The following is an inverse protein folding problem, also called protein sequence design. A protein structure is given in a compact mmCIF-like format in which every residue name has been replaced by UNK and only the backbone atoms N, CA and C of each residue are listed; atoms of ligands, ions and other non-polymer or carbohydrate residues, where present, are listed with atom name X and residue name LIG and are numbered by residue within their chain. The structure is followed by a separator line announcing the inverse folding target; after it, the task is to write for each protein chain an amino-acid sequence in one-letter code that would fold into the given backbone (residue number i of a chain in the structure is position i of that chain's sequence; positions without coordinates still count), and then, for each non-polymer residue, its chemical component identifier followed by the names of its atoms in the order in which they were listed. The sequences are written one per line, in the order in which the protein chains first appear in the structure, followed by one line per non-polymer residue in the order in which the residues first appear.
data_IF_538252184358
#
_entry.id   IF_538252184358
#
_cell.length_a   1.000
_cell.length_b   1.000
_cell.length_c   1.000
_cell.angle_alpha   90.00
_cell.angle_beta   90.00
_cell.angle_gamma   90.00
#
_symmetry.space_group_name_H-M   'P 1'
#
loop_
_entity.id
_entity.type
_entity.pdbx_description
1 polymer ?
#
# COMPACT_ATOMS: atom_id res chain seq x y z
N UNK A 1 -5.82 -2.42 -12.23
CA UNK A 1 -6.26 -1.48 -13.68
C UNK A 1 -7.18 -2.23 -14.25
N UNK A 2 -8.30 -1.76 -14.56
CA UNK A 2 -9.34 -2.70 -16.05
C UNK A 2 -8.46 -2.09 -17.33
N UNK A 3 -8.93 -2.90 -18.24
CA UNK A 3 -8.73 -2.75 -19.44
C UNK A 3 -9.06 -1.99 -20.05
N UNK A 4 -10.07 -1.36 -19.87
CA UNK A 4 -10.90 -0.12 -20.45
C UNK A 4 -10.19 0.69 -20.16
N UNK A 5 -9.30 1.14 -18.70
CA UNK A 5 -8.90 2.46 -17.89
C UNK A 5 -7.40 2.29 -18.57
N UNK A 6 -6.92 0.97 -19.07
CA UNK A 6 -5.31 1.10 -19.75
C UNK A 6 -5.74 1.71 -21.22
N UNK A 7 -6.90 1.22 -22.00
CA UNK A 7 -7.07 1.60 -23.35
C UNK A 7 -7.33 3.17 -23.21
N UNK A 8 -8.30 4.08 -22.22
CA UNK A 8 -8.18 5.04 -22.15
C UNK A 8 -6.90 5.87 -21.66
N UNK A 9 -6.35 5.39 -20.89
CA UNK A 9 -5.03 6.11 -20.67
C UNK A 9 -4.05 6.46 -21.92
N UNK A 10 -4.14 5.06 -22.50
CA UNK A 10 -3.59 5.34 -24.15
C UNK A 10 -3.94 6.38 -25.30
N UNK A 11 -5.67 6.21 -24.92
CA UNK A 11 -6.56 7.70 -25.94
C UNK A 11 -5.84 8.40 -25.19
N UNK A 12 -5.54 9.10 -24.29
CA UNK A 12 -5.45 10.48 -24.08
C UNK A 12 -3.90 10.58 -24.44
N UNK A 13 -2.67 9.72 -23.92
CA UNK A 13 -1.78 10.30 -24.60
C UNK A 13 -1.58 10.29 -26.63
N UNK A 14 -2.49 9.80 -27.20
CA UNK A 14 -2.51 9.74 -28.15
C UNK A 14 -3.27 11.48 -28.54
N UNK A 15 -4.18 11.15 -27.85
CA UNK A 15 -5.21 12.88 -27.84
C UNK A 15 -3.87 13.81 -27.87
N UNK A 16 -3.24 13.96 -26.51
CA UNK A 16 -2.29 14.89 -26.41
C UNK A 16 -1.05 14.84 -27.60
N UNK A 17 -0.82 13.74 -28.30
CA UNK A 17 0.29 13.63 -28.41
C UNK A 17 0.06 14.70 -30.81
N UNK A 18 -1.25 14.13 -30.96
CA UNK A 18 -1.95 14.26 -32.04
C UNK A 18 -1.75 15.95 -31.79
N UNK A 19 -2.58 16.70 -30.58
CA UNK A 19 -2.84 17.96 -30.13
C UNK A 19 -1.53 18.64 -29.75
N UNK A 20 -0.46 18.18 -29.75
CA UNK A 20 0.88 18.61 -29.77
C UNK A 20 1.37 18.98 -31.66
N UNK A 21 1.32 17.95 -32.13
CA UNK A 21 1.57 18.25 -33.62
C UNK A 21 0.57 18.90 -34.48
N UNK A 22 -0.61 18.78 -34.15
CA UNK A 22 -1.77 19.67 -34.86
C UNK A 22 -1.44 21.57 -34.72
N UNK A 23 -1.35 21.59 -33.04
CA UNK A 23 -1.24 22.86 -33.00
C UNK A 23 0.04 23.82 -33.27
N UNK A 24 1.00 22.80 -33.41
CA UNK A 24 2.52 23.23 -33.67
C UNK A 24 2.85 23.47 -35.00
N UNK A 25 1.37 22.87 -36.09
CA UNK A 25 1.48 22.34 -37.63
C UNK A 25 3.01 21.73 -38.21
N UNK A 26 3.28 20.49 -37.07
CA UNK A 26 4.63 19.78 -37.04
C UNK A 26 3.65 17.79 -37.72
N UNK A 27 4.57 17.66 -38.92
CA UNK A 27 4.73 15.74 -38.80
C UNK A 27 5.97 15.65 -38.32
N UNK A 28 5.54 14.19 -38.20
CA UNK A 28 6.76 13.29 -37.76
C UNK A 28 8.47 13.12 -37.99
N UNK A 29 8.37 13.68 -39.70
CA UNK A 29 10.06 14.02 -40.53
C UNK A 29 10.83 15.10 -39.83
N UNK A 30 9.63 16.14 -39.26
CA UNK A 30 10.49 17.25 -39.03
C UNK A 30 11.02 17.23 -37.67
N UNK A 31 10.50 16.35 -36.26
CA UNK A 31 11.23 16.05 -35.36
C UNK A 31 12.77 15.50 -36.02
N UNK A 32 12.50 14.80 -36.62
CA UNK A 32 14.08 14.13 -36.88
C UNK A 32 15.11 14.73 -37.68
N UNK A 33 14.31 15.62 -38.26
CA UNK A 33 15.17 17.11 -38.46
C UNK A 33 15.86 18.29 -38.05
N UNK A 34 14.99 18.30 -36.96
CA UNK A 34 15.07 18.83 -35.63
C UNK A 34 15.87 18.79 -34.95
N UNK A 35 15.72 17.32 -34.42
CA UNK A 35 16.27 16.56 -33.22
C UNK A 35 17.10 15.37 -33.61
N UNK A 36 18.30 15.87 -33.82
CA UNK A 36 19.65 14.48 -33.91
C UNK A 36 19.07 13.21 -32.95
N UNK A 37 19.12 11.99 -33.66
CA UNK A 37 19.13 11.00 -33.06
C UNK A 37 19.33 10.46 -31.86
N UNK A 38 20.66 10.83 -31.13
CA UNK A 38 21.48 10.96 -30.09
C UNK A 38 20.85 11.52 -28.71
N UNK A 39 20.48 12.83 -29.44
CA UNK A 39 19.54 13.86 -28.62
C UNK A 39 18.42 13.60 -28.36
N UNK A 40 17.28 12.75 -29.18
CA UNK A 40 16.25 12.22 -29.35
C UNK A 40 15.90 11.12 -27.80
N UNK A 41 16.93 10.26 -27.87
CA UNK A 41 17.06 9.15 -27.02
C UNK A 41 17.38 10.07 -25.49
N UNK A 42 18.29 10.22 -25.65
CA UNK A 42 18.72 11.12 -24.13
C UNK A 42 17.60 11.28 -23.12
N UNK A 43 16.61 12.29 -24.33
CA UNK A 43 15.25 13.30 -23.80
C UNK A 43 14.35 12.23 -23.19
N UNK A 44 13.97 11.23 -24.33
CA UNK A 44 13.19 10.38 -24.01
C UNK A 44 13.23 9.26 -22.35
N UNK A 45 15.00 9.30 -22.08
CA UNK A 45 15.11 8.60 -21.27
C UNK A 45 15.08 9.74 -19.87
N UNK A 46 15.31 10.96 -20.40
CA UNK A 46 15.50 11.98 -19.04
C UNK A 46 13.71 12.23 -18.63
N UNK A 47 12.79 11.87 -19.82
CA UNK A 47 11.57 12.15 -19.27
C UNK A 47 11.07 11.08 -18.40
N UNK A 48 11.76 9.89 -19.22
CA UNK A 48 11.50 8.72 -18.23
C UNK A 48 11.59 9.11 -16.57
N UNK A 49 12.78 9.29 -16.44
CA UNK A 49 13.87 9.85 -15.02
C UNK A 49 13.01 10.83 -14.63
N UNK A 50 12.35 11.69 -15.26
CA UNK A 50 11.33 12.66 -14.29
C UNK A 50 10.36 12.47 -13.66
N UNK A 51 9.79 10.75 -13.87
CA UNK A 51 8.76 10.11 -12.95
C UNK A 51 9.08 10.58 -11.88
N UNK A 52 10.46 9.97 -11.05
CA UNK A 52 10.70 10.07 -9.87
C UNK A 52 10.32 11.67 -9.12
N UNK A 53 10.92 12.29 -10.09
CA UNK A 53 10.67 14.07 -9.38
C UNK A 53 9.21 14.38 -9.64
N UNK A 54 8.40 13.67 -10.48
CA UNK A 54 6.82 13.57 -10.66
C UNK A 54 6.43 13.35 -8.99
N UNK A 55 6.50 12.28 -8.82
CA UNK A 55 6.27 11.47 -7.33
C UNK A 55 6.38 12.28 -6.37
N UNK A 56 7.84 13.15 -6.33
CA UNK A 56 8.44 13.86 -5.03
C UNK A 56 6.89 15.18 -5.21
N UNK A 57 6.72 15.55 -5.92
CA UNK A 57 5.94 16.55 -6.41
C UNK A 57 4.20 16.13 -6.10
N UNK A 58 3.98 15.21 -6.32
CA UNK A 58 2.60 14.83 -5.75
C UNK A 58 2.56 14.52 -4.31
N UNK A 59 3.66 13.63 -3.63
CA UNK A 59 3.55 13.78 -2.24
C UNK A 59 3.48 14.83 -1.75
N UNK A 60 4.41 15.95 -2.07
CA UNK A 60 4.65 17.28 -1.59
C UNK A 60 3.06 17.91 -1.67
N UNK A 61 2.42 17.38 -3.01
CA UNK A 61 1.04 17.99 -2.86
C UNK A 61 -0.05 17.55 -1.83
N UNK A 62 -0.13 16.39 -1.49
CA UNK A 62 -0.50 15.68 -0.28
C UNK A 62 -0.44 16.55 0.76
N UNK A 63 0.48 16.39 1.18
CA UNK A 63 1.84 17.67 2.32
C UNK A 63 0.70 18.93 2.30
N UNK A 64 1.27 19.78 1.00
CA UNK A 64 0.59 20.90 1.22
C UNK A 64 -1.03 21.27 1.64
N UNK A 65 -1.42 20.34 0.99
CA UNK A 65 -2.99 20.13 0.66
C UNK A 65 -4.13 19.87 2.14
N UNK A 66 -3.12 18.59 2.61
CA UNK A 66 -3.42 18.37 4.24
C UNK A 66 -3.16 19.29 5.06
N UNK A 67 -1.57 20.32 5.12
CA UNK A 67 -1.39 21.66 6.24
C UNK A 67 -2.49 22.57 5.63
N UNK A 68 -3.00 22.93 4.54
CA UNK A 68 -3.77 23.54 4.61
C UNK A 68 -5.12 23.16 5.05
N UNK A 69 -5.59 21.85 5.43
CA UNK A 69 -7.10 21.42 5.38
C UNK A 69 -6.62 21.18 7.02
N UNK A 70 -5.54 21.04 7.66
CA UNK A 70 -5.61 20.74 8.89
C UNK A 70 -4.87 19.76 9.13
N UNK A 71 -4.04 18.97 8.83
CA UNK A 71 -3.30 18.09 8.90
C UNK A 71 -2.05 18.14 9.51
N UNK A 72 -1.53 17.30 10.42
CA UNK A 72 -0.26 17.03 10.94
C UNK A 72 0.26 15.90 10.08
N UNK A 73 1.61 15.68 9.58
CA UNK A 73 2.40 15.07 8.90
C UNK A 73 2.64 13.92 10.07
N UNK A 74 2.52 12.86 9.44
CA UNK A 74 3.25 11.81 10.38
C UNK A 74 4.53 11.13 9.94
N UNK A 75 4.83 10.91 8.62
CA UNK A 75 5.87 10.17 7.98
C UNK A 75 5.78 11.08 6.11
N UNK A 76 6.84 11.17 5.84
CA UNK A 76 6.89 11.50 4.41
C UNK A 76 8.02 10.49 4.33
N UNK A 77 7.72 9.92 2.74
CA UNK A 77 8.82 8.76 2.16
C UNK A 77 8.70 9.20 0.46
N UNK A 78 9.93 8.70 0.06
CA UNK A 78 10.05 9.29 -1.22
C UNK A 78 10.87 7.49 -1.32
N UNK A 79 11.66 7.13 -2.46
CA UNK A 79 13.13 6.25 -3.14
C UNK A 79 13.81 6.90 -2.41
N UNK A 80 14.89 5.88 -1.10
CA UNK A 80 15.28 6.09 -0.49
C UNK A 80 15.69 7.10 0.99
N UNK A 81 14.65 7.74 1.22
CA UNK A 81 14.44 8.61 2.11
C UNK A 81 13.30 8.23 3.01
N UNK A 82 13.47 8.07 4.10
CA UNK A 82 12.16 8.26 4.85
C UNK A 82 12.43 9.28 6.30
N UNK A 83 10.96 10.38 6.17
CA UNK A 83 11.20 11.35 7.24
C UNK A 83 10.29 11.31 8.26
N UNK A 84 10.73 10.80 9.49
CA UNK A 84 9.14 10.31 10.57
C UNK A 84 8.98 11.67 11.33
N UNK A 85 7.86 12.75 11.43
CA UNK A 85 7.88 14.07 11.83
C UNK A 85 7.70 13.57 13.66
N UNK A 86 7.35 12.79 14.16
CA UNK A 86 7.16 12.53 15.55
C UNK A 86 8.70 12.21 16.35
N UNK A 87 9.64 11.61 15.82
CA UNK A 87 10.76 11.55 16.20
C UNK A 87 11.66 12.77 15.33
N UNK A 88 11.36 13.34 14.46
CA UNK A 88 12.29 14.14 13.49
C UNK A 88 13.52 14.07 12.61
N UNK A 89 13.64 12.68 12.75
CA UNK A 89 14.87 12.04 12.26
C UNK A 89 14.55 11.43 10.49
N UNK A 90 15.27 11.69 9.88
CA UNK A 90 15.63 10.72 8.61
C UNK A 90 16.29 9.72 8.33
N UNK A 91 15.96 8.32 7.98
CA UNK A 91 16.16 7.34 7.83
C UNK A 91 16.07 6.99 6.29
N UNK A 92 17.18 5.65 5.81
CA UNK A 92 17.17 5.46 4.49
C UNK A 92 16.05 4.72 4.40
N UNK A 93 15.51 4.78 3.14
CA UNK A 93 13.66 4.18 2.67
C UNK A 93 13.69 2.67 2.49
N UNK A 94 14.14 1.80 3.56
CA UNK A 94 14.04 0.51 3.73
C UNK A 94 12.53 0.05 4.02
N UNK A 95 12.00 0.65 4.59
CA UNK A 95 10.40 0.34 5.14
C UNK A 95 9.58 1.02 4.52
N UNK A 96 9.11 0.76 3.09
CA UNK A 96 8.19 1.59 2.25
C UNK A 96 7.36 0.45 1.85
N UNK A 97 5.95 0.50 2.34
CA UNK A 97 4.50 -0.51 1.91
C UNK A 97 4.97 -0.88 0.14
N UNK A 98 4.64 -2.39 0.52
CA UNK A 98 5.20 -2.91 -1.00
C UNK A 98 4.17 -2.03 -1.99
N UNK A 99 5.15 -1.54 -3.05
CA UNK A 99 4.26 -1.64 -4.18
C UNK A 99 4.63 0.07 -4.12
N UNK A 100 4.54 0.91 -3.17
CA UNK A 100 4.19 2.48 -2.98
C UNK A 100 5.65 3.27 -3.54
N UNK A 101 6.00 4.20 -4.51
CA UNK A 101 7.19 4.54 -5.07
C UNK A 101 7.22 5.86 -3.95
N UNK A 102 6.28 6.42 -3.24
CA UNK A 102 6.09 7.81 -2.33
C UNK A 102 4.73 7.19 -1.29
N UNK A 103 4.91 8.19 -0.16
CA UNK A 103 3.65 8.22 0.69
C UNK A 103 3.83 9.70 1.82
N UNK A 104 3.30 10.09 1.23
CA UNK A 104 2.74 10.91 2.71
C UNK A 104 1.23 10.56 3.34
N UNK A 105 2.21 10.24 4.61
CA UNK A 105 0.85 9.87 5.38
C UNK A 105 0.87 11.26 6.82
N UNK A 106 -0.52 11.94 6.79
CA UNK A 106 -0.62 13.00 7.57
C UNK A 106 -2.30 11.98 8.56
N UNK A 107 -2.70 13.11 9.59
CA UNK A 107 -3.71 12.86 10.10
C UNK A 107 -4.05 14.36 10.82
N UNK A 108 -5.41 14.10 11.08
CA UNK A 108 -6.16 15.27 11.74
C UNK A 108 -6.77 14.50 13.15
N UNK A 109 -6.20 15.04 14.19
CA UNK A 109 -6.96 15.31 15.55
C UNK A 109 -7.57 15.94 15.72
N UNK A 110 -7.54 17.08 15.32
CA UNK A 110 -8.15 17.92 16.09
C UNK A 110 -9.81 18.12 15.71
N UNK A 111 -10.53 17.08 15.64
CA UNK A 111 -11.92 17.09 15.21
C UNK A 111 -12.63 15.56 16.11
N UNK A 112 -13.09 16.15 16.57
CA UNK A 112 -13.69 14.92 17.49
C UNK A 112 -14.66 13.69 16.42
N UNK A 113 -15.50 14.62 15.10
CA UNK A 113 -16.31 13.98 14.31
C UNK A 113 -15.91 13.39 13.32
N UNK A 114 -15.75 12.45 12.40
CA UNK A 114 -15.64 11.78 10.88
C UNK A 114 -16.02 12.94 10.09
N UNK A 115 -17.64 13.21 10.07
CA UNK A 115 -17.91 13.86 9.62
C UNK A 115 -17.55 15.49 9.34
N UNK A 116 -16.72 16.00 10.09
CA UNK A 116 -16.21 17.11 10.04
C UNK A 116 -15.01 17.09 9.88
N UNK A 117 -13.93 16.32 9.39
CA UNK A 117 -12.79 16.19 8.81
C UNK A 117 -12.32 16.34 7.32
N UNK A 118 -12.36 17.10 6.84
CA UNK A 118 -12.13 17.72 5.33
C UNK A 118 -11.02 16.58 4.78
N UNK A 119 -11.03 15.41 3.42
CA UNK A 119 -10.68 14.65 2.82
C UNK A 119 -10.25 14.82 1.89
N UNK A 120 -11.11 15.53 1.12
CA UNK A 120 -11.26 15.53 -0.31
C UNK A 120 -9.17 16.34 -0.79
N UNK A 121 -9.54 17.53 0.05
CA UNK A 121 -7.96 18.34 -1.04
C UNK A 121 -6.98 17.86 -0.48
N UNK A 122 -6.92 17.12 0.60
CA UNK A 122 -5.88 16.26 1.53
C UNK A 122 -5.48 15.14 0.04
N UNK A 123 -6.58 14.44 -0.36
CA UNK A 123 -6.64 13.20 -1.26
C UNK A 123 -6.05 13.86 -2.68
N UNK A 124 -6.58 14.79 -2.92
CA UNK A 124 -6.42 15.35 -4.19
C UNK A 124 -5.31 16.20 -4.53
N UNK A 125 -4.61 16.23 -3.19
CA UNK A 125 -3.34 17.11 -3.33
C UNK A 125 -2.55 16.99 -4.59
N UNK A 126 -1.63 15.54 -4.19
CA UNK A 126 -1.00 15.00 -5.12
C UNK A 126 -1.77 15.13 -6.68
N UNK A 127 -3.01 14.64 -7.02
CA UNK A 127 -3.43 14.95 -8.40
C UNK A 127 -3.58 16.53 -8.62
N UNK A 128 -3.67 17.75 -8.29
CA UNK A 128 -3.55 18.50 -8.15
C UNK A 128 -2.41 19.20 -8.51
N UNK A 129 -1.58 18.71 -8.30
CA UNK A 129 -0.05 19.23 -8.41
C UNK A 129 0.25 18.85 -9.55
N UNK A 130 0.36 17.13 -9.79
CA UNK A 130 1.05 16.52 -10.66
C UNK A 130 -0.20 17.33 -12.42
N UNK A 131 -1.10 17.38 -12.01
CA UNK A 131 -2.12 18.11 -13.19
C UNK A 131 -1.54 19.47 -13.85
N UNK A 132 -1.42 20.18 -12.94
CA UNK A 132 -0.64 21.65 -12.82
C UNK A 132 0.52 21.61 -13.46
N UNK A 133 1.44 20.80 -13.03
CA UNK A 133 2.89 20.56 -13.56
C UNK A 133 2.85 19.93 -14.73
N UNK A 134 1.85 19.28 -15.43
CA UNK A 134 1.98 18.44 -16.70
C UNK A 134 1.21 19.01 -17.51
N UNK A 135 0.27 20.17 -16.98
CA UNK A 135 -0.55 21.13 -18.11
C UNK A 135 0.51 22.63 -18.29
N UNK A 136 0.96 22.82 -17.11
CA UNK A 136 2.19 23.62 -17.88
C UNK A 136 3.04 23.45 -18.27
N UNK A 137 3.68 22.43 -18.50
CA UNK A 137 4.78 21.91 -19.17
C UNK A 137 4.22 21.52 -20.60
N UNK A 138 2.74 20.87 -20.85
CA UNK A 138 2.12 20.79 -21.91
C UNK A 138 1.88 22.13 -22.76
N UNK A 139 1.02 23.28 -21.69
CA UNK A 139 1.06 24.62 -22.78
C UNK A 139 2.95 25.10 -23.09
N UNK A 140 3.82 25.51 -22.43
CA UNK A 140 4.55 25.31 -22.34
C UNK A 140 4.83 24.83 -23.63
N UNK A 141 4.31 23.99 -24.06
CA UNK A 141 5.19 23.04 -26.16
C UNK A 141 4.34 23.52 -27.08
N UNK A 142 3.95 24.88 -26.35
CA UNK A 142 3.00 25.57 -27.66
C UNK A 142 3.68 27.22 -27.25
N UNK A 143 4.57 27.35 -26.22
CA UNK A 143 5.03 28.52 -25.86
C UNK A 143 6.31 28.59 -26.53
N UNK A 144 7.47 27.53 -26.18
CA UNK A 144 8.61 27.31 -26.80
C UNK A 144 8.61 27.28 -28.15
N UNK A 145 9.27 27.50 -29.50
CA UNK A 145 9.54 26.97 -30.63
C UNK A 145 10.92 25.88 -30.51
N UNK A 146 10.60 25.21 -31.68
CA UNK A 146 11.74 24.00 -31.64
C UNK A 146 11.85 22.99 -31.01
N UNK A 147 13.30 22.31 -30.63
CA UNK A 147 13.74 21.73 -29.75
C UNK A 147 12.98 21.91 -28.33
N UNK A 148 12.89 22.94 -27.89
CA UNK A 148 12.33 23.43 -26.39
C UNK A 148 10.64 23.21 -26.48
N UNK A 149 10.23 23.27 -27.13
CA UNK A 149 8.85 23.19 -27.34
C UNK A 149 8.47 21.52 -27.18
N UNK A 150 9.25 20.95 -28.13
CA UNK A 150 9.21 19.38 -28.06
C UNK A 150 9.66 18.61 -26.53
N UNK A 151 10.54 19.35 -26.19
CA UNK A 151 10.97 18.92 -24.71
C UNK A 151 10.02 19.07 -23.86
N UNK A 152 9.64 20.60 -24.09
CA UNK A 152 8.57 20.59 -23.10
C UNK A 152 7.20 19.79 -23.19
N UNK A 153 7.01 19.13 -24.29
CA UNK A 153 5.81 18.29 -24.57
C UNK A 153 6.17 16.90 -24.06
N UNK A 154 7.42 16.48 -24.02
CA UNK A 154 7.98 15.06 -24.02
C UNK A 154 7.99 14.84 -22.32
N UNK A 155 8.42 16.38 -21.18
CA UNK A 155 8.22 16.38 -20.01
C UNK A 155 7.01 16.03 -19.54
N UNK A 156 5.80 16.25 -20.23
CA UNK A 156 4.42 17.05 -19.73
C UNK A 156 3.97 15.71 -19.38
N UNK A 157 4.56 14.26 -19.90
CA UNK A 157 3.76 12.97 -20.00
C UNK A 157 3.95 12.34 -19.00
N UNK A 158 4.98 12.07 -18.45
CA UNK A 158 5.29 11.52 -16.67
C UNK A 158 4.65 12.17 -16.04
N UNK A 159 4.12 13.47 -15.91
CA UNK A 159 2.85 14.48 -14.50
C UNK A 159 2.02 13.69 -14.94
N UNK A 160 1.18 13.91 -16.45
CA UNK A 160 0.23 13.54 -16.26
C UNK A 160 -0.08 12.53 -16.95
N UNK A 161 0.90 11.34 -17.01
CA UNK A 161 0.15 10.11 -16.96
C UNK A 161 0.39 9.72 -15.20
N UNK A 162 0.85 10.18 -14.56
CA UNK A 162 0.90 10.27 -12.88
C UNK A 162 -0.08 10.34 -12.59
N UNK A 163 -1.05 11.83 -13.01
CA UNK A 163 -2.42 12.44 -12.87
C UNK A 163 -3.31 11.33 -13.07
N UNK A 164 -3.29 10.52 -14.48
CA UNK A 164 -4.07 9.86 -14.81
C UNK A 164 -4.15 8.47 -13.91
N UNK A 165 -2.93 7.74 -13.66
CA UNK A 165 -2.99 6.88 -13.26
C UNK A 165 -3.73 6.91 -11.85
N UNK A 166 -3.15 7.83 -10.64
CA UNK A 166 -3.70 8.24 -9.29
C UNK A 166 -5.58 8.73 -9.45
N UNK A 167 -5.43 9.44 -10.11
CA UNK A 167 -6.81 10.08 -10.57
C UNK A 167 -8.24 8.90 -11.27
N UNK A 168 -7.61 7.52 -11.40
CA UNK A 168 -8.27 6.20 -11.91
C UNK A 168 -9.16 5.62 -10.82
N UNK A 169 -9.88 5.16 -10.60
CA UNK A 169 -10.33 4.25 -9.60
C UNK A 169 -9.83 2.82 -9.45
N UNK A 170 -8.74 2.45 -9.09
CA UNK A 170 -8.45 1.52 -9.33
C UNK A 170 -7.09 0.93 -7.71
N UNK A 171 -6.90 -0.16 -7.21
CA UNK A 171 -5.86 -0.39 -6.34
C UNK A 171 -5.92 0.61 -5.23
N UNK A 172 -5.15 1.15 -4.79
CA UNK A 172 -4.95 2.02 -3.53
C UNK A 172 -5.07 3.33 -3.74
N UNK A 173 -5.75 3.68 -5.11
CA UNK A 173 -4.94 5.01 -5.81
C UNK A 173 -6.02 6.03 -5.00
N UNK A 174 -5.52 7.67 -5.35
CA UNK A 174 -6.17 8.98 -4.16
C UNK A 174 -7.81 8.84 -4.66
N UNK A 175 -7.73 8.96 -6.39
CA UNK A 175 -9.11 8.74 -7.32
C UNK A 175 -10.00 7.59 -6.27
N UNK A 176 -9.30 6.35 -6.02
CA UNK A 176 -10.19 5.16 -5.44
C UNK A 176 -10.52 5.73 -3.90
N UNK A 177 -9.73 6.03 -3.09
CA UNK A 177 -9.94 6.44 -2.15
C UNK A 177 -10.81 7.70 -1.86
N UNK A 178 -10.85 8.90 -2.60
CA UNK A 178 -11.82 9.64 -3.04
C UNK A 178 -13.21 9.27 -3.00
N UNK A 179 -13.22 8.58 -4.27
CA UNK A 179 -14.15 7.49 -4.42
C UNK A 179 -14.83 6.58 -3.51
N UNK A 180 -14.34 6.13 -2.40
CA UNK A 180 -14.97 5.32 -1.82
C UNK A 180 -15.16 5.78 -0.54
N UNK A 181 -14.87 7.29 0.25
CA UNK A 181 -15.10 7.85 0.95
C UNK A 181 -16.10 8.02 1.35
N UNK A 182 -16.46 8.93 -0.67
CA UNK A 182 -17.92 9.34 -0.60
C UNK A 182 -19.17 8.14 -0.88
N UNK A 183 -18.65 7.33 -0.87
CA UNK A 183 -20.00 6.67 -1.01
C UNK A 183 -20.89 6.70 0.46
N UNK A 184 -20.38 6.60 1.55
CA UNK A 184 -21.45 6.49 2.77
C UNK A 184 -19.81 7.03 3.71
N UNK A 185 -20.98 7.40 4.95
CA UNK A 185 -20.63 8.02 6.31
C UNK A 185 -19.61 6.40 6.83
N UNK A 186 -20.03 5.34 6.75
CA UNK A 186 -19.28 3.98 7.23
C UNK A 186 -17.93 4.40 6.31
N UNK A 187 -17.42 4.57 5.34
CA UNK A 187 -16.81 4.26 4.45
C UNK A 187 -15.65 5.73 4.88
N UNK A 188 -16.25 6.49 5.38
CA UNK A 188 -15.36 8.16 5.87
C UNK A 188 -14.93 7.61 7.11
N UNK A 189 -15.96 6.81 8.12
CA UNK A 189 -15.17 6.56 9.63
C UNK A 189 -14.25 5.32 9.89
N UNK A 190 -14.33 4.26 8.40
CA UNK A 190 -13.37 3.52 8.05
C UNK A 190 -11.70 3.79 8.10
N UNK A 191 -12.42 5.18 6.86
CA UNK A 191 -11.29 5.59 6.72
C UNK A 191 -10.24 6.66 7.16
N UNK A 192 -10.43 7.22 8.15
CA UNK A 192 -10.17 7.50 9.48
C UNK A 192 -9.81 7.18 10.48
N UNK A 193 -10.32 6.29 10.50
CA UNK A 193 -9.62 5.05 11.53
C UNK A 193 -8.29 4.44 10.87
N UNK A 194 -8.57 4.06 9.71
CA UNK A 194 -7.37 3.07 9.08
C UNK A 194 -5.99 4.39 8.96
N UNK A 195 -6.10 5.54 9.11
CA UNK A 195 -5.53 6.55 8.87
C UNK A 195 -4.60 6.79 10.67
N UNK A 196 -5.37 6.67 11.66
CA UNK A 196 -5.31 7.17 13.32
C UNK A 196 -4.63 5.47 13.56
N UNK A 197 -5.13 4.35 12.95
CA UNK A 197 -4.52 2.69 13.47
C UNK A 197 -2.46 3.59 13.00
N UNK A 198 -2.95 3.72 11.70
CA UNK A 198 -1.75 3.61 10.78
C UNK A 198 -0.54 4.79 11.94
N UNK A 199 -0.85 5.51 12.36
CA UNK A 199 -0.21 6.78 13.52
C UNK A 199 -0.25 6.44 14.14
N UNK A 200 -0.46 5.29 15.13
CA UNK A 200 -0.71 4.77 16.36
C UNK A 200 0.19 3.62 16.19
N UNK A 201 0.48 3.03 15.31
CA UNK A 201 1.11 2.05 14.90
C UNK A 201 2.86 2.28 14.74
N UNK A 202 2.80 3.91 13.65
CA UNK A 202 4.16 4.43 13.30
C UNK A 202 4.79 4.85 14.36
N UNK A 203 4.02 5.33 15.39
CA UNK A 203 4.51 6.30 16.97
C UNK A 203 4.86 4.79 17.65
N UNK A 204 4.93 3.39 17.12
CA UNK A 204 5.58 2.53 18.16
C UNK A 204 4.59 2.29 19.11
N UNK A 205 3.40 2.33 18.49
CA UNK A 205 2.28 1.18 19.48
C UNK A 205 2.48 0.00 18.81
N UNK A 206 2.16 -1.59 19.67
CA UNK A 206 1.88 -2.22 19.53
C UNK A 206 0.36 -2.85 19.34
N UNK A 207 0.00 -4.05 18.45
CA UNK A 207 -1.13 -4.12 17.91
C UNK A 207 -2.36 -4.45 19.23
N UNK A 208 -2.07 -4.52 20.29
CA UNK A 208 -2.78 -4.98 21.46
C UNK A 208 -3.16 -3.39 22.34
N UNK A 209 -2.23 -2.45 21.78
CA UNK A 209 -2.14 -1.01 22.74
C UNK A 209 -3.62 -0.07 21.41
N UNK A 210 -3.94 -0.62 20.38
CA UNK A 210 -4.62 -0.29 19.61
C UNK A 210 -6.36 -0.10 20.15
N UNK A 211 -6.63 1.05 20.58
CA UNK A 211 -8.12 1.27 21.35
C UNK A 211 -8.98 0.57 20.89
N UNK A 212 -9.80 -0.29 21.84
CA UNK A 212 -11.31 -1.25 21.08
C UNK A 212 -11.75 -0.51 20.50
N UNK A 213 -12.13 0.72 20.76
CA UNK A 213 -13.24 1.49 19.70
C UNK A 213 -13.24 1.96 18.38
N UNK A 214 -11.69 1.95 18.09
CA UNK A 214 -11.24 1.82 16.58
C UNK A 214 -11.70 0.34 15.65
N UNK A 215 -12.34 -0.67 16.57
CA UNK A 215 -12.45 -2.25 16.05
C UNK A 215 -13.93 -2.51 16.13
N UNK A 216 -14.69 -1.03 16.51
CA UNK A 216 -16.21 -1.07 16.50
C UNK A 216 -16.93 -1.81 14.71
N UNK A 217 -16.59 -1.07 14.26
CA UNK A 217 -17.37 -1.43 13.19
C UNK A 217 -16.88 -3.01 12.42
N UNK A 218 -16.05 -3.59 12.84
CA UNK A 218 -15.61 -4.81 12.43
C UNK A 218 -16.23 -5.92 13.62
N UNK A 219 -16.16 -5.02 14.97
CA UNK A 219 -17.32 -6.23 15.63
C UNK A 219 -18.77 -6.39 15.25
N UNK A 220 -18.88 -5.05 14.61
CA UNK A 220 -20.26 -4.93 14.65
C UNK A 220 -20.91 -5.96 12.88
N UNK A 221 -19.54 -5.90 12.61
CA UNK A 221 -19.59 -6.72 10.60
C UNK A 221 -19.85 -6.08 9.66
N UNK A 222 -19.92 -4.29 10.38
CA UNK A 222 -20.28 -3.74 8.74
C UNK A 222 -18.82 -2.87 8.55
N UNK A 223 -17.81 -3.64 8.86
CA UNK A 223 -16.36 -3.19 7.88
C UNK A 223 -16.63 -3.95 6.84
N UNK A 224 -16.94 -5.05 7.15
CA UNK A 224 -17.18 -5.90 5.59
C UNK A 224 -17.94 -5.19 4.27
N UNK A 225 -18.79 -4.53 4.80
CA UNK A 225 -19.66 -3.49 3.64
C UNK A 225 -18.80 -2.78 2.72
N UNK A 226 -17.75 -2.39 3.17
CA UNK A 226 -16.71 -1.80 2.39
C UNK A 226 -15.21 -2.12 2.48
N UNK A 227 -14.77 -1.99 1.12
CA UNK A 227 -13.19 -1.81 0.96
C UNK A 227 -12.47 -1.71 1.16
N UNK A 228 -12.53 -0.72 2.40
CA UNK A 228 -12.46 0.01 3.76
C UNK A 228 -12.19 -0.69 5.08
N UNK A 229 -13.07 -1.54 5.12
CA UNK A 229 -12.96 -2.19 6.10
C UNK A 229 -11.91 -3.03 6.10
N UNK A 230 -11.32 -3.76 5.38
CA UNK A 230 -10.39 -4.69 5.37
C UNK A 230 -8.93 -4.39 6.25
N UNK A 231 -8.13 -3.32 6.11
CA UNK A 231 -6.96 -3.32 7.16
C UNK A 231 -7.53 -2.74 8.34
N UNK A 232 -8.77 -2.31 8.78
CA UNK A 232 -9.13 -2.71 9.94
C UNK A 232 -9.31 -3.83 11.05
N UNK A 233 -9.93 -4.80 9.78
CA UNK A 233 -10.16 -6.15 10.11
C UNK A 233 -8.79 -6.72 10.40
N UNK A 234 -7.59 -6.94 9.58
CA UNK A 234 -5.97 -7.22 9.85
C UNK A 234 -5.47 -6.73 10.94
N UNK A 235 -5.80 -5.26 11.31
CA UNK A 235 -5.46 -4.83 12.56
C UNK A 235 -6.26 -5.36 13.68
N UNK A 236 -7.43 -5.57 13.80
CA UNK A 236 -7.93 -5.91 15.18
C UNK A 236 -7.52 -7.83 15.38
N UNK A 237 -7.17 -8.61 13.75
CA UNK A 237 -7.07 -9.71 13.73
C UNK A 237 -5.31 -10.08 14.15
N UNK A 238 -4.63 -8.77 13.93
CA UNK A 238 -3.28 -9.15 14.68
C UNK A 238 -3.27 -8.76 16.26
N UNK A 239 -3.86 -8.21 16.56
CA UNK A 239 -4.42 -7.17 17.89
C UNK A 239 -4.93 -8.57 18.58
N UNK A 240 -5.82 -9.64 18.24
CA UNK A 240 -6.24 -10.83 19.04
C UNK A 240 -4.77 -12.20 18.87
N UNK A 241 -4.24 -11.61 17.71
CA UNK A 241 -3.24 -13.16 17.70
C UNK A 241 -2.28 -12.69 18.82
N UNK A 242 -1.81 -11.42 18.82
CA UNK A 242 -1.00 -10.94 19.74
C UNK A 242 -1.34 -10.66 21.36
N UNK A 243 -2.65 -11.24 21.66
CA UNK A 243 -3.31 -11.23 22.93
C UNK A 243 -3.42 -12.73 23.10
N UNK A 244 -3.24 -13.52 21.92
CA UNK A 244 -3.43 -15.26 22.19
C UNK A 244 -4.74 -15.56 21.78
N UNK A 245 -5.56 -15.12 21.73
CA UNK A 245 -7.32 -14.73 21.34
C UNK A 245 -7.19 -15.65 20.19
N UNK A 246 -6.87 -16.74 19.78
CA UNK A 246 -6.68 -17.45 18.78
C UNK A 246 -8.36 -17.92 17.82
N UNK A 247 -9.34 -18.32 19.39
CA UNK A 247 -10.84 -18.65 18.51
C UNK A 247 -11.58 -17.44 18.23
N UNK A 248 -11.24 -16.06 18.28
CA UNK A 248 -11.77 -14.96 17.88
C UNK A 248 -11.10 -14.28 16.52
N UNK A 249 -9.84 -14.36 16.87
CA UNK A 249 -8.82 -14.27 15.96
C UNK A 249 -9.61 -15.20 14.20
N UNK A 250 -9.05 -16.44 14.92
CA UNK A 250 -9.76 -17.66 13.17
C UNK A 250 -11.37 -17.38 12.93
N UNK A 251 -12.05 -16.93 13.38
CA UNK A 251 -13.63 -16.78 13.46
C UNK A 251 -13.77 -15.75 12.79
N UNK A 252 -13.23 -14.25 12.92
CA UNK A 252 -13.15 -13.00 12.47
C UNK A 252 -12.56 -13.22 10.63
N UNK A 253 -11.40 -14.11 10.74
CA UNK A 253 -10.55 -14.50 9.22
C UNK A 253 -11.32 -15.34 8.96
N UNK A 254 -12.05 -16.36 9.22
CA UNK A 254 -12.65 -17.07 8.37
C UNK A 254 -14.18 -16.54 7.97
N UNK A 255 -14.79 -15.96 8.76
CA UNK A 255 -16.01 -15.24 7.81
C UNK A 255 -15.70 -14.19 7.20
N UNK A 256 -14.48 -13.51 6.87
CA UNK A 256 -14.29 -13.12 6.21
C UNK A 256 -13.57 -13.95 4.72
N UNK A 257 -12.73 -14.70 4.99
CA UNK A 257 -12.40 -15.54 3.85
C UNK A 257 -13.95 -16.45 3.15
N UNK A 258 -15.26 -16.75 3.81
CA UNK A 258 -16.07 -16.95 3.42
C UNK A 258 -17.04 -16.01 2.25
N UNK A 259 -17.23 -15.20 3.18
CA UNK A 259 -17.88 -13.71 2.77
C UNK A 259 -17.14 -12.74 1.45
N UNK A 260 -15.97 -13.53 1.25
CA UNK A 260 -15.30 -12.70 0.22
C UNK A 260 -14.42 -13.81 -0.83
N UNK A 261 -14.25 -13.04 -2.01
CA UNK A 261 -13.01 -13.93 -2.75
C UNK A 261 -11.69 -12.69 -2.52
N UNK A 262 -11.37 -13.45 -1.24
CA UNK A 262 -9.44 -13.27 -0.66
C UNK A 262 -8.89 -13.60 -1.35
N UNK A 263 -8.43 -14.01 -2.78
CA UNK A 263 -8.01 -13.85 -3.61
C UNK A 263 -7.42 -12.65 -4.52
N UNK A 264 -8.41 -11.24 -4.65
CA UNK A 264 -8.87 -10.05 -4.81
C UNK A 264 -8.45 -9.27 -3.74
N UNK A 265 -7.83 -9.64 -2.26
CA UNK A 265 -7.51 -9.16 -1.51
C UNK A 265 -5.95 -8.63 -1.61
N UNK A 266 -6.34 -7.24 -0.96
CA UNK A 266 -4.78 -6.60 -1.16
C UNK A 266 -3.86 -7.22 0.14
N UNK A 267 -4.17 -8.04 0.76
CA UNK A 267 -3.56 -8.56 1.87
C UNK A 267 -3.56 -10.08 2.05
N UNK A 268 -3.96 -10.88 0.87
CA UNK A 268 -4.03 -12.20 -0.16
C UNK A 268 -2.76 -13.04 0.60
N UNK A 269 -1.84 -12.30 0.44
CA UNK A 269 -0.45 -13.17 0.99
C UNK A 269 -0.23 -13.35 2.40
N UNK A 270 -0.95 -12.09 3.20
CA UNK A 270 -0.87 -12.38 4.37
C UNK A 270 -1.61 -13.22 5.02
N UNK A 271 -3.18 -13.34 4.55
CA UNK A 271 -4.44 -14.10 4.38
C UNK A 271 -4.44 -15.65 4.71
N UNK A 272 -3.42 -15.67 3.58
CA UNK A 272 -3.02 -17.18 3.39
C UNK A 272 -2.28 -18.14 3.95
N UNK A 273 -1.04 -17.16 4.82
CA UNK A 273 -0.40 -17.41 5.73
C UNK A 273 -0.94 -17.33 7.14
N UNK A 274 -1.63 -16.81 7.31
CA UNK A 274 -2.51 -16.85 8.98
C UNK A 274 -3.41 -17.99 8.63
N UNK A 275 -4.21 -17.79 7.80
CA UNK A 275 -5.34 -19.30 7.80
C UNK A 275 -4.84 -20.63 7.59
N UNK A 276 -3.65 -20.05 6.75
CA UNK A 276 -2.74 -21.93 7.42
C UNK A 276 -2.26 -21.71 9.14
N UNK A 277 -1.69 -20.68 9.34
CA UNK A 277 -1.31 -20.82 11.07
C UNK A 277 -2.37 -21.40 11.86
N UNK A 278 -3.96 -20.45 11.37
CA UNK A 278 -5.20 -20.71 12.48
C UNK A 278 -5.31 -22.28 12.03
N UNK A 279 -5.51 -22.67 11.00
CA UNK A 279 -5.64 -24.46 10.68
C UNK A 279 -4.64 -25.23 10.68
N UNK A 280 -3.66 -24.98 11.23
CA UNK A 280 -2.92 -25.79 11.91
C UNK A 280 -2.67 -26.02 13.54
N UNK A 281 -2.79 -25.11 13.92
CA UNK A 281 -3.27 -24.61 15.87
C UNK A 281 -4.15 -25.42 15.95
N UNK A 282 -5.71 -25.75 15.43
CA UNK A 282 -6.62 -25.70 15.49
C UNK A 282 -6.38 -27.39 15.14
N UNK A 283 -5.82 -27.97 14.64
CA UNK A 283 -6.00 -29.78 13.97
C UNK A 283 -6.35 -29.70 13.10
N UNK A 284 -6.87 -28.54 12.41
CA UNK A 284 -7.61 -28.92 10.86
C UNK A 284 -6.94 -29.58 9.32
N UNK A 285 -6.51 -30.78 9.76
CA UNK A 285 -5.63 -30.97 9.01
C UNK A 285 -5.70 -30.89 7.39
N UNK A 286 -7.20 -30.89 6.87
CA UNK A 286 -7.35 -31.47 5.84
C UNK A 286 -8.00 -29.64 4.87
N UNK A 287 -8.22 -28.71 5.75
CA UNK A 287 -8.04 -27.79 5.65
C UNK A 287 -6.59 -27.02 5.17
N UNK A 288 -5.94 -27.34 6.12
CA UNK A 288 -4.48 -26.84 6.45
C UNK A 288 -3.61 -27.50 4.98
N UNK A 289 -3.65 -28.48 4.38
CA UNK A 289 -3.24 -29.14 3.74
C UNK A 289 -3.44 -28.32 2.21
N UNK A 290 -4.92 -28.68 1.99
CA UNK A 290 -5.49 -27.45 1.00
C UNK A 290 -4.94 -26.48 0.35
N UNK A 291 -4.88 -25.49 1.99
CA UNK A 291 -4.08 -24.32 1.90
C UNK A 291 -2.67 -24.10 1.45
N UNK A 292 -1.82 -25.13 2.21
CA UNK A 292 -0.78 -25.22 1.67
C UNK A 292 -0.29 -25.61 0.20
N UNK A 293 -1.16 -26.65 -0.50
CA UNK A 293 -0.99 -26.90 -1.69
C UNK A 293 -1.13 -25.51 -3.03
N UNK A 294 -2.29 -24.71 -2.36
CA UNK A 294 -2.50 -23.42 -2.92
C UNK A 294 -1.26 -22.37 -2.72
N UNK A 295 -0.85 -22.41 -1.63
CA UNK A 295 0.47 -21.27 -1.36
C UNK A 295 1.34 -22.08 -2.20
N UNK A 296 1.59 -23.45 -2.44
CA UNK A 296 2.76 -24.06 -3.16
C UNK A 296 2.81 -23.40 -5.11
N UNK A 297 1.12 -23.89 -5.27
CA UNK A 297 0.94 -23.54 -6.40
C UNK A 297 0.77 -22.12 -7.09
N UNK A 298 1.31 -20.98 -6.13
CA UNK A 298 0.58 -19.45 -6.00
C UNK A 298 2.28 -18.65 -5.86
N UNK A 299 3.20 -18.54 -7.37
CA UNK A 299 4.50 -17.46 -7.03
C UNK A 299 4.12 -17.01 -6.31
N UNK A 300 3.28 -15.67 -5.80
CA UNK A 300 3.33 -14.74 -4.77
C UNK A 300 2.69 -14.84 -3.11
N UNK A 301 1.79 -16.20 -3.14
CA UNK A 301 1.75 -17.07 -1.70
C UNK A 301 2.97 -17.46 -1.30
N UNK A 302 3.73 -18.58 -2.28
CA UNK A 302 5.52 -18.97 -1.92
C UNK A 302 6.03 -18.25 -1.28
N UNK A 303 6.53 -17.08 -2.25
CA UNK A 303 7.27 -16.15 -1.80
C UNK A 303 7.35 -15.61 -0.54
N UNK A 304 5.79 -15.50 -0.09
CA UNK A 304 5.58 -14.28 1.48
C UNK A 304 5.94 -15.94 2.34
N UNK A 305 4.85 -16.84 2.09
CA UNK A 305 5.46 -17.99 2.90
C UNK A 305 6.55 -18.40 3.25
N UNK A 306 7.68 -18.17 2.17
CA UNK A 306 9.24 -18.09 2.85
C UNK A 306 9.74 -17.59 3.74
N UNK A 307 8.79 -16.46 4.13
CA UNK A 307 9.16 -15.92 4.96
C UNK A 307 8.52 -15.86 6.22
N UNK A 308 7.45 -16.35 6.44
CA UNK A 308 6.27 -16.46 7.12
C UNK A 308 7.22 -17.72 8.44
N UNK A 309 8.08 -17.33 8.91
CA UNK A 309 8.51 -18.39 9.90
C UNK A 309 7.98 -18.90 11.05
N UNK A 310 6.88 -17.84 11.24
CA UNK A 310 6.24 -18.50 12.58
C UNK A 310 5.25 -19.25 12.11
N UNK A 311 4.57 -19.48 10.70
CA UNK A 311 3.53 -20.25 10.61
C UNK A 311 4.16 -21.04 9.69
N UNK A 312 5.56 -21.45 9.58
CA UNK A 312 6.50 -22.55 8.75
C UNK A 312 6.49 -23.75 10.19
N UNK A 313 6.56 -22.60 11.28
CA UNK A 313 6.52 -23.87 13.00
C UNK A 313 5.36 -24.04 12.58
N UNK A 314 4.63 -23.66 13.22
CA UNK A 314 3.24 -23.49 13.72
C UNK A 314 2.68 -25.50 12.84
N UNK A 315 2.65 -25.30 11.29
CA UNK A 315 2.22 -26.06 10.60
C UNK A 315 3.45 -27.35 10.51
N UNK A 316 4.94 -27.17 10.44
CA UNK A 316 5.41 -28.32 10.70
C UNK A 316 5.44 -29.10 12.58
N UNK A 317 5.35 -28.03 13.05
CA UNK A 317 5.28 -28.83 14.86
C UNK A 317 4.03 -29.46 14.45
N UNK A 318 2.19 -29.00 14.28
CA UNK A 318 0.92 -29.31 14.76
C UNK A 318 0.38 -30.75 13.34
N UNK A 319 1.07 -30.27 11.93
CA UNK A 319 0.96 -30.74 10.71
C UNK A 319 1.54 -31.89 10.12
N UNK A 320 3.05 -31.54 10.35
CA UNK A 320 3.87 -32.77 10.27
C UNK A 320 4.56 -33.67 11.31
N UNK A 321 3.76 -32.72 12.54
CA UNK A 321 4.21 -33.34 13.89
C UNK A 321 6.09 -33.59 14.13
N UNK A 322 6.76 -32.64 13.25
CA UNK A 322 7.94 -32.56 13.15
C UNK A 322 8.64 -31.76 14.54
N UNK A 323 8.96 -32.23 15.66
CA UNK A 323 9.67 -31.22 16.23
C UNK A 323 11.13 -31.34 16.34
N UNK A 324 11.56 -32.01 15.42
CA UNK A 324 13.00 -31.57 14.88
C UNK A 324 13.64 -30.15 14.05
N UNK A 325 12.60 -30.42 12.87
CA UNK A 325 12.65 -29.49 11.71
C UNK A 325 11.95 -28.12 12.12
N UNK A 326 10.67 -28.85 13.96
CA UNK A 326 10.36 -27.13 14.06
C UNK A 326 11.64 -26.41 14.82
N UNK A 327 12.27 -27.16 15.94
CA UNK A 327 13.53 -26.33 16.43
C UNK A 327 14.23 -25.92 15.49
N UNK A 328 14.62 -26.46 14.49
CA UNK A 328 15.52 -25.59 13.58
C UNK A 328 15.12 -24.42 12.63
N UNK A 329 13.58 -24.57 12.89
CA UNK A 329 13.24 -22.89 12.37
C UNK A 329 13.80 -21.54 12.91
N UNK A 330 13.45 -21.91 14.52
CA UNK A 330 13.80 -20.74 15.91
C UNK A 330 14.63 -20.03 15.78
N UNK A 331 15.66 -20.26 15.52
CA UNK A 331 17.11 -19.26 14.83
C UNK A 331 16.92 -18.53 13.51
N UNK A 332 15.96 -19.09 12.53
CA UNK A 332 16.01 -17.95 11.56
C UNK A 332 14.84 -16.84 11.54
N UNK A 333 14.21 -17.06 12.89
CA UNK A 333 13.39 -16.09 13.60
C UNK A 333 14.08 -14.50 13.16
N UNK A 334 14.93 -14.29 14.69
CA UNK A 334 16.01 -13.41 14.89
C UNK A 334 16.43 -12.28 13.63
N UNK A 335 17.00 -13.89 12.33
CA UNK A 335 17.68 -13.57 11.53
C UNK A 335 16.69 -12.51 10.21
N UNK A 336 15.79 -12.76 10.51
CA UNK A 336 14.51 -12.11 9.79
C UNK A 336 13.82 -10.90 10.09
N UNK A 337 13.83 -11.20 11.66
CA UNK A 337 13.42 -9.75 12.26
C UNK A 337 13.93 -8.64 12.10
N UNK A 338 15.95 -8.77 12.14
CA UNK A 338 16.49 -7.50 11.81
C UNK A 338 16.59 -6.74 10.75
N UNK A 339 15.34 -7.09 9.63
CA UNK A 339 15.41 -5.85 8.23
C UNK A 339 14.10 -6.00 7.94
N UNK A 340 12.90 -6.02 8.41
CA UNK A 340 12.09 -5.83 7.50
C UNK A 340 10.44 -5.95 8.21
N UNK A 341 10.44 -5.60 9.59
CA UNK A 341 9.09 -5.30 10.09
C UNK A 341 9.87 -4.22 11.48
N UNK A 342 8.31 -3.64 11.46
CA UNK A 342 7.90 -2.45 12.69
C UNK A 342 7.66 -2.89 13.79
N UNK A 343 7.73 -1.99 14.64
CA UNK A 343 7.40 -2.80 16.03
C UNK A 343 6.61 -3.78 16.86
N UNK A 344 5.40 -3.31 16.15
CA UNK A 344 3.98 -4.00 16.17
C UNK A 344 4.10 -5.46 15.67
N UNK A 345 4.43 -5.46 14.57
CA UNK A 345 5.18 -6.77 13.76
C UNK A 345 5.88 -7.49 14.82
N UNK A 346 7.15 -7.07 15.42
CA UNK A 346 8.36 -7.66 15.76
C UNK A 346 7.64 -7.74 17.29
N UNK A 347 6.54 -7.30 18.07
CA UNK A 347 6.18 -7.56 19.53
C UNK A 347 5.57 -9.06 18.89
N UNK A 348 4.33 -9.18 17.98
CA UNK A 348 3.28 -9.77 17.60
C UNK A 348 4.24 -11.30 17.23
N UNK A 349 5.24 -11.39 16.56
CA UNK A 349 6.20 -12.28 16.03
C UNK A 349 6.61 -13.05 17.61
N UNK A 350 7.28 -12.21 18.26
CA UNK A 350 8.21 -12.57 19.56
C UNK A 350 6.82 -13.48 20.31
N UNK A 351 5.57 -12.79 20.21
CA UNK A 351 4.59 -13.34 21.31
C UNK A 351 3.87 -14.70 20.97
N UNK A 352 4.58 -15.06 19.35
CA UNK A 352 3.97 -16.25 18.89
C UNK A 352 4.64 -17.29 19.09
N UNK A 353 6.01 -17.00 18.50
CA UNK A 353 7.07 -17.58 19.07
C UNK A 353 7.30 -17.83 20.33
N UNK A 354 7.49 -17.24 21.17
CA UNK A 354 7.43 -17.54 22.60
C UNK A 354 5.92 -18.76 23.18
N UNK A 355 4.98 -18.29 22.17
CA UNK A 355 3.35 -19.45 23.01
C UNK A 355 3.79 -20.66 22.36
N UNK A 356 4.31 -20.99 20.89
CA UNK A 356 4.70 -21.88 20.09
C UNK A 356 6.40 -22.91 20.62
N UNK A 357 7.14 -22.18 21.18
CA UNK A 357 8.26 -22.41 21.74
C UNK A 357 7.98 -23.22 23.73
N UNK A 358 7.06 -22.90 23.72
CA UNK A 358 5.90 -23.42 24.93
C UNK A 358 5.78 -25.15 24.48
N UNK A 359 5.14 -25.31 23.74
CA UNK A 359 5.23 -26.28 23.39
C UNK A 359 6.11 -27.46 23.19
N UNK A 360 7.07 -27.19 22.21
CA UNK A 360 8.72 -27.81 22.67
C UNK A 360 9.36 -27.77 23.63
N UNK A 361 9.07 -27.16 24.96
CA UNK A 361 9.73 -27.16 26.05
C UNK A 361 8.90 -28.59 26.69
N UNK A 362 7.82 -28.57 26.61
CA UNK A 362 6.99 -29.86 26.87
C UNK A 362 7.06 -31.41 26.45
N UNK A 363 7.78 -31.24 25.55
CA UNK A 363 7.75 -32.57 24.54
C UNK A 363 9.58 -32.70 24.72
N UNK A 364 10.41 -32.40 25.59
CA UNK A 364 11.22 -32.73 25.72
C UNK A 364 11.39 -33.04 27.15
#
# INVERSE_FOLDING_TARGET
MKASQRIFIFLALVGLSIGYFLGNNLVLADLFIMIPFYEFFVVIILAAYSVFFHVILHEIGHFIFGKLTGYHLIYFHIPYFHYDANTKSISGGKNSPAGMLGQCLMNISNKKDDTEKPYFLYLAGGLIVNFLTGALLYAGSFYFVGKLGFYSFLFSLPALLLFLGNALPYGATDGRMIQEIRKSTLNKTLYFKQIEMGALLQAGKVYSEIPTNYFTEVKDGKAKQSFLGEYPMMVYYQALMEQLNFVEADRILSEYIESTDFMKSPYVRMIAAEKLFCDAIFGRREEAKKMMEKIENHSGLKDYYSHSIITQIAYTLFMEINIEKSRELFPKIEKINKTNFNKAELQLRETLAGWLQGYLNKVS
#
